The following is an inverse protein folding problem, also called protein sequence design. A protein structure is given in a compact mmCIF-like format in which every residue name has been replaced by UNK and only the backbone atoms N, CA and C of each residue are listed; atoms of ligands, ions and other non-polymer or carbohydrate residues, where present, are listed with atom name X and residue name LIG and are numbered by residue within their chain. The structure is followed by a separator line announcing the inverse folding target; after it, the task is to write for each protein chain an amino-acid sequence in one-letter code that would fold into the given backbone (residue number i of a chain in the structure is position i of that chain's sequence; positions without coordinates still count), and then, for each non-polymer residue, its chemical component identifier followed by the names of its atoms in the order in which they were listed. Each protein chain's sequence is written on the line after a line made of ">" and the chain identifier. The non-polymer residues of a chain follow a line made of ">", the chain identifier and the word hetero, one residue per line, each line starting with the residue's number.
data_IF_099187124879
#
_entry.id   IF_099187124879
#
_cell.length_a   1.000
_cell.length_b   1.000
_cell.length_c   1.000
_cell.angle_alpha   90.00
_cell.angle_beta   90.00
_cell.angle_gamma   90.00
#
_symmetry.space_group_name_H-M   'P 1'
#
loop_
_entity.id
_entity.type
_entity.pdbx_description
1 polymer ?
#
# COMPACT_ATOMS: atom_id res chain seq x y z
N UNK A 1 6.68 9.69 3.72
CA UNK A 1 7.10 8.98 4.98
C UNK A 1 6.30 9.56 6.18
N UNK A 2 5.79 8.58 7.06
CA UNK A 2 4.67 9.09 8.14
C UNK A 2 5.10 8.30 9.33
N UNK A 3 5.58 9.15 10.72
CA UNK A 3 6.15 8.31 11.98
C UNK A 3 5.33 8.09 12.56
N UNK A 4 4.16 6.92 13.13
CA UNK A 4 3.18 6.73 14.32
C UNK A 4 2.93 5.86 14.97
N UNK A 5 2.33 5.35 15.95
CA UNK A 5 2.16 4.00 16.64
C UNK A 5 1.53 3.08 15.71
N UNK A 6 2.94 1.43 15.89
CA UNK A 6 2.48 0.37 15.16
C UNK A 6 0.92 0.06 15.57
N UNK A 7 0.20 -0.70 14.39
CA UNK A 7 -1.12 -1.40 14.79
C UNK A 7 -0.65 -2.39 14.16
N UNK A 8 -1.75 -3.19 14.76
CA UNK A 8 -1.66 -5.18 14.67
C UNK A 8 -1.53 -5.39 13.22
N UNK A 9 -2.31 -5.02 12.48
CA UNK A 9 -2.02 -5.13 10.73
C UNK A 9 -0.74 -4.75 10.21
N UNK A 10 0.32 -4.12 11.65
CA UNK A 10 1.64 -3.56 10.71
C UNK A 10 2.04 -4.67 10.63
N UNK A 11 2.61 -5.72 11.53
CA UNK A 11 3.16 -6.92 11.98
C UNK A 11 3.92 -7.85 11.07
N UNK A 12 3.10 -8.29 9.84
CA UNK A 12 3.49 -8.75 8.75
C UNK A 12 4.79 -8.16 8.06
N UNK A 13 4.32 -6.87 7.88
CA UNK A 13 5.35 -6.07 7.31
C UNK A 13 6.38 -5.41 8.17
N UNK A 14 6.13 -5.53 9.36
CA UNK A 14 7.42 -5.37 10.14
C UNK A 14 8.06 -6.04 10.06
N UNK A 15 7.59 -8.00 9.93
CA UNK A 15 8.46 -8.88 9.86
C UNK A 15 9.35 -9.02 8.80
N UNK A 16 8.70 -8.67 7.29
CA UNK A 16 8.90 -8.25 5.83
C UNK A 16 10.66 -7.39 6.02
N UNK A 17 9.99 -6.20 6.59
CA UNK A 17 11.50 -5.28 6.89
C UNK A 17 12.53 -6.14 7.74
N UNK A 18 11.88 -7.00 8.77
CA UNK A 18 12.92 -7.21 9.61
C UNK A 18 14.16 -8.39 8.87
N UNK A 19 13.36 -9.20 7.72
CA UNK A 19 14.45 -9.60 6.99
C UNK A 19 15.09 -9.26 6.16
N UNK A 20 14.64 -8.38 5.43
CA UNK A 20 15.55 -7.53 4.82
C UNK A 20 16.98 -6.88 5.27
N UNK A 21 16.41 -6.22 5.88
CA UNK A 21 17.78 -5.86 7.57
C UNK A 21 18.70 -6.69 7.49
N UNK A 22 18.04 -8.42 7.86
CA UNK A 22 18.58 -9.73 8.08
C UNK A 22 19.76 -10.17 7.11
N UNK A 23 18.79 -9.63 5.38
CA UNK A 23 19.44 -10.63 4.93
C UNK A 23 20.62 -9.42 4.15
N UNK A 24 20.66 -8.04 4.62
CA UNK A 24 21.28 -6.70 4.11
C UNK A 24 22.54 -6.81 5.68
N UNK A 25 21.86 -6.35 6.45
CA UNK A 25 23.08 -5.84 7.55
C UNK A 25 23.59 -7.26 8.54
N UNK A 26 22.91 -8.59 8.44
CA UNK A 26 23.09 -9.67 9.76
C UNK A 26 22.47 -8.98 10.56
N UNK A 27 21.15 -8.49 10.54
CA UNK A 27 20.75 -7.98 12.21
C UNK A 27 19.36 -8.51 11.93
N UNK A 28 18.86 -8.90 13.20
CA UNK A 28 19.41 -9.31 14.11
C UNK A 28 20.61 -10.69 13.85
N UNK A 29 21.74 -10.66 14.66
CA UNK A 29 23.05 -11.99 14.20
C UNK A 29 22.64 -12.76 13.85
N UNK A 30 21.76 -13.44 14.62
CA UNK A 30 20.62 -14.96 14.81
C UNK A 30 19.08 -14.38 14.49
N UNK A 31 18.56 -15.43 13.18
CA UNK A 31 17.05 -15.21 13.22
C UNK A 31 16.51 -15.73 14.27
N UNK A 32 15.01 -15.25 14.48
CA UNK A 32 14.69 -15.10 16.14
C UNK A 32 13.32 -16.78 15.51
N UNK A 33 13.37 -17.48 15.93
CA UNK A 33 12.14 -18.58 16.08
C UNK A 33 10.63 -18.13 15.81
N UNK A 34 10.42 -16.97 16.29
CA UNK A 34 9.12 -15.68 16.07
C UNK A 34 9.67 -14.68 16.24
N UNK A 35 9.77 -14.01 14.51
CA UNK A 35 9.89 -12.69 14.17
C UNK A 35 8.94 -12.16 14.13
N UNK A 36 7.79 -12.25 14.93
CA UNK A 36 6.65 -11.68 15.22
C UNK A 36 6.45 -10.92 17.02
N UNK A 37 7.45 -11.35 17.43
CA UNK A 37 7.70 -11.31 18.96
C UNK A 37 8.49 -10.26 18.97
N UNK A 38 9.86 -10.53 17.82
CA UNK A 38 11.14 -9.58 18.08
C UNK A 38 10.96 -7.96 17.79
N UNK A 39 9.97 -7.22 16.65
CA UNK A 39 9.45 -6.12 17.02
C UNK A 39 8.49 -5.59 18.09
N UNK A 40 7.82 -6.54 18.81
CA UNK A 40 6.87 -6.40 20.04
C UNK A 40 7.35 -6.36 21.26
N UNK A 41 7.34 -4.88 21.83
CA UNK A 41 7.34 -5.15 23.18
C UNK A 41 6.05 -5.48 23.94
N UNK A 42 6.67 -5.47 25.16
CA UNK A 42 5.20 -6.14 26.24
C UNK A 42 4.24 -5.06 26.12
N UNK A 43 4.41 -3.87 26.06
CA UNK A 43 3.86 -2.56 26.07
C UNK A 43 3.46 -1.82 24.36
N UNK A 44 2.26 -2.49 23.92
CA UNK A 44 2.17 -1.80 22.59
C UNK A 44 1.87 -0.64 22.05
N UNK A 45 2.22 0.49 23.29
CA UNK A 45 1.97 1.87 23.27
C UNK A 45 3.31 2.23 23.05
N UNK A 46 4.46 1.21 23.18
CA UNK A 46 6.01 2.00 22.79
C UNK A 46 6.20 1.15 21.50
N UNK A 47 5.68 0.99 20.92
CA UNK A 47 5.68 0.31 19.69
C UNK A 47 5.83 1.29 18.04
N UNK A 48 6.83 2.19 17.23
CA UNK A 48 6.15 2.84 16.53
C UNK A 48 6.69 2.41 14.87
N UNK A 49 6.14 2.44 14.05
CA UNK A 49 6.90 2.40 12.73
C UNK A 49 7.00 4.06 11.35
N UNK A 50 7.56 3.96 11.00
CA UNK A 50 8.02 4.90 9.67
C UNK A 50 7.61 4.41 8.91
N UNK A 51 5.67 4.88 8.51
CA UNK A 51 5.43 4.26 6.88
C UNK A 51 5.22 5.31 6.11
N UNK A 52 5.86 5.03 4.94
CA UNK A 52 5.03 5.13 3.48
C UNK A 52 3.90 5.96 3.51
N UNK A 53 3.13 6.57 3.46
CA UNK A 53 1.82 6.80 2.95
C UNK A 53 1.43 6.98 1.72
N UNK A 54 0.64 5.59 1.44
CA UNK A 54 0.54 5.48 0.06
C UNK A 54 -0.81 6.38 -0.10
N UNK A 55 0.04 7.15 -0.85
CA UNK A 55 -1.26 8.22 -1.21
C UNK A 55 -1.48 7.91 -2.57
N UNK A 56 -2.95 6.72 -2.34
CA UNK A 56 -3.34 6.47 -3.40
C UNK A 56 -4.44 7.50 -4.37
N UNK A 57 -4.32 7.43 -5.47
CA UNK A 57 -4.95 8.64 -6.26
C UNK A 57 -6.23 7.87 -6.57
N UNK A 58 -7.42 8.08 -6.20
CA UNK A 58 -8.75 7.96 -6.79
C UNK A 58 -9.67 8.53 -7.28
N UNK A 59 -10.06 7.61 -8.52
CA UNK A 59 -10.88 8.57 -9.81
C UNK A 59 -12.22 8.17 -9.10
N UNK A 60 -13.09 9.52 -8.63
CA UNK A 60 -14.34 9.66 -8.54
C UNK A 60 -15.45 9.37 -9.72
N UNK A 61 -15.29 9.73 -11.10
CA UNK A 61 -16.08 9.49 -11.99
C UNK A 61 -15.34 9.54 -13.30
N UNK A 62 -15.32 8.73 -14.04
CA UNK A 62 -15.25 8.61 -15.51
C UNK A 62 -16.51 8.60 -16.67
N UNK A 63 -16.37 9.08 -17.27
CA UNK A 63 -17.56 8.99 -18.33
C UNK A 63 -17.29 9.51 -19.49
N UNK A 64 -17.92 8.57 -20.52
CA UNK A 64 -17.87 8.18 -22.12
C UNK A 64 -19.37 8.28 -22.25
N UNK A 65 -19.49 9.70 -23.88
CA UNK A 65 -20.82 10.47 -23.99
C UNK A 65 -21.17 8.99 -25.15
N UNK A 66 -23.05 8.89 -25.20
CA UNK A 66 -23.49 7.64 -25.51
C UNK A 66 -23.08 7.19 -27.01
N UNK A 67 -22.97 8.67 -27.98
CA UNK A 67 -22.28 8.39 -29.25
C UNK A 67 -21.21 8.06 -29.39
N UNK A 68 -20.09 8.08 -28.65
CA UNK A 68 -18.83 7.79 -28.80
C UNK A 68 -18.66 6.03 -28.26
N UNK A 69 -19.76 5.21 -27.77
CA UNK A 69 -19.74 3.64 -27.21
C UNK A 69 -19.57 3.42 -28.21
N UNK A 70 -19.18 1.98 -27.72
CA UNK A 70 -18.19 1.20 -28.56
C UNK A 70 -16.92 1.19 -29.36
N UNK A 71 -16.55 2.46 -29.10
CA UNK A 71 -14.96 2.69 -29.79
C UNK A 71 -13.88 2.57 -28.72
N UNK A 72 -13.89 1.52 -27.77
CA UNK A 72 -12.60 1.52 -27.00
C UNK A 72 -12.06 2.69 -25.96
N UNK A 73 -12.84 3.86 -25.75
CA UNK A 73 -12.61 5.23 -25.04
C UNK A 73 -12.59 4.91 -24.14
N UNK A 74 -13.02 4.30 -23.08
CA UNK A 74 -13.55 3.76 -22.20
C UNK A 74 -11.92 3.60 -21.89
N UNK A 75 -11.30 2.50 -22.25
CA UNK A 75 -9.89 1.84 -21.69
C UNK A 75 -8.89 3.07 -22.10
N UNK A 76 -9.20 3.91 -22.81
CA UNK A 76 -8.41 5.39 -23.74
C UNK A 76 -8.16 5.71 -22.31
N UNK A 77 -9.15 6.55 -22.23
CA UNK A 77 -9.35 7.22 -20.83
C UNK A 77 -8.71 6.49 -20.05
N UNK A 78 -8.90 5.69 -19.25
CA UNK A 78 -7.62 5.16 -17.85
C UNK A 78 -6.47 5.11 -18.29
N UNK A 79 -6.00 4.84 -19.35
CA UNK A 79 -4.33 4.20 -19.55
C UNK A 79 -4.10 6.24 -19.78
N UNK A 80 -4.80 7.05 -20.32
CA UNK A 80 -4.23 8.59 -20.11
C UNK A 80 -4.31 9.23 -18.35
N UNK A 81 -5.47 8.39 -18.40
CA UNK A 81 -5.77 8.67 -16.38
C UNK A 81 -3.93 8.44 -15.66
N UNK A 82 -3.93 6.78 -16.34
CA UNK A 82 -2.58 6.11 -15.64
C UNK A 82 -1.39 6.70 -15.89
N UNK A 83 -1.10 7.45 -16.98
CA UNK A 83 0.19 7.81 -17.63
C UNK A 83 -0.10 9.50 -16.77
N UNK A 84 -1.00 10.10 -16.48
CA UNK A 84 -1.02 11.58 -15.56
C UNK A 84 -0.42 11.11 -14.19
N UNK A 85 -1.12 10.33 -13.44
CA UNK A 85 -1.08 9.68 -12.28
C UNK A 85 0.90 9.21 -12.06
N UNK A 86 1.40 9.70 -10.51
CA UNK A 86 2.22 8.79 -10.03
C UNK A 86 2.18 8.09 -9.30
N UNK A 87 1.49 7.78 -8.56
CA UNK A 87 0.39 6.91 -7.48
C UNK A 87 -0.33 5.99 -8.00
N UNK A 88 -0.51 4.75 -7.05
CA UNK A 88 -1.10 3.32 -7.40
C UNK A 88 -2.87 4.00 -7.60
N UNK A 89 -3.05 3.96 -8.23
CA UNK A 89 -4.48 4.47 -9.11
C UNK A 89 -5.87 3.26 -8.53
N UNK A 90 -6.28 3.18 -7.52
CA UNK A 90 -7.28 2.24 -7.25
C UNK A 90 -8.71 2.86 -7.80
N UNK A 91 -9.02 1.68 -8.71
CA UNK A 91 -10.95 2.02 -9.35
C UNK A 91 -11.88 1.26 -8.86
N UNK A 92 -12.39 1.85 -8.49
CA UNK A 92 -14.01 1.28 -7.75
C UNK A 92 -15.42 1.38 -8.85
N UNK A 93 -16.02 0.56 -9.60
CA UNK A 93 -17.08 0.36 -10.53
C UNK A 93 -17.88 0.78 -9.38
N UNK A 94 -18.56 1.19 -9.46
CA UNK A 94 -19.84 1.24 -8.74
C UNK A 94 -21.01 0.84 -9.85
N UNK A 95 -22.05 -0.25 -9.34
CA UNK A 95 -22.90 -1.10 -9.89
C UNK A 95 -24.17 0.38 -10.44
N UNK A 96 -23.87 0.67 -11.46
CA UNK A 96 -25.95 1.32 -12.03
C UNK A 96 -26.56 0.50 -10.99
N UNK A 97 -27.34 1.44 -10.06
CA UNK A 97 -28.40 0.83 -9.61
C UNK A 97 -29.83 0.39 -10.07
#
# INVERSE_FOLDING_TARGET
>A
MRIRRRAPEDLDACVEALATVHAADRYPANWPDDPGAWPTPDDPAMAWIAAEASLTTEITRLFVSPVARGRGLAGRLLDAVRAAVRTPLKLEVLPNG
#
